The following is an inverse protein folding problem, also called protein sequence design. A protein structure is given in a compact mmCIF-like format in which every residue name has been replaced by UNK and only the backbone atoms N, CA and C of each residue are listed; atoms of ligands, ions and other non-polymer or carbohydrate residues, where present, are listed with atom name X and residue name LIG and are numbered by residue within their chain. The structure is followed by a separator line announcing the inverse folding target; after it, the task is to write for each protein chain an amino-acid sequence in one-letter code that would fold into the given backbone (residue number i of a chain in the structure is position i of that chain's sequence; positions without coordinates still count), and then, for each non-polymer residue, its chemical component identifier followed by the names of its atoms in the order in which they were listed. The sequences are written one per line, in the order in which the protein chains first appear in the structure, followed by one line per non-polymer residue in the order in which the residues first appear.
data_IF_749629199150
#
_entry.id   IF_749629199150
#
_cell.length_a   1.000
_cell.length_b   1.000
_cell.length_c   1.000
_cell.angle_alpha   90.00
_cell.angle_beta   90.00
_cell.angle_gamma   90.00
#
_symmetry.space_group_name_H-M   'P 1'
#
loop_
_entity.id
_entity.type
_entity.pdbx_description
1 polymer ?
#
# COMPACT_ATOMS: atom_id res chain seq x y z
N UNK A 1 -28.30 5.82 3.38
CA UNK A 1 -27.96 4.59 4.02
C UNK A 1 -26.84 4.91 5.38
N UNK A 2 -27.36 5.42 6.35
CA UNK A 2 -26.25 5.83 7.52
C UNK A 2 -25.96 4.65 8.37
N UNK A 3 -24.78 4.26 8.26
CA UNK A 3 -24.08 3.46 9.47
C UNK A 3 -24.17 4.28 10.45
N UNK A 4 -25.18 3.84 11.34
CA UNK A 4 -25.45 4.44 13.10
C UNK A 4 -24.49 3.15 13.35
N UNK A 5 -23.15 2.97 13.92
CA UNK A 5 -22.75 2.45 14.58
C UNK A 5 -22.86 2.42 16.10
N UNK A 6 -23.41 1.22 16.79
CA UNK A 6 -23.52 1.50 17.94
C UNK A 6 -22.38 0.71 18.52
N UNK A 7 -21.43 1.49 19.50
CA UNK A 7 -21.15 1.36 20.98
C UNK A 7 -20.49 -0.57 20.35
N UNK A 8 -19.06 -0.73 20.44
CA UNK A 8 -17.91 -1.27 20.89
C UNK A 8 -16.49 -0.96 21.04
N UNK A 9 -15.65 -0.74 22.24
CA UNK A 9 -14.49 -0.65 22.33
C UNK A 9 -13.92 1.23 22.52
N UNK A 10 -13.77 1.56 23.31
CA UNK A 10 -13.16 3.15 23.34
C UNK A 10 -12.50 3.79 22.13
N UNK A 11 -12.71 4.70 21.62
CA UNK A 11 -12.31 5.34 20.38
C UNK A 11 -10.79 4.78 20.07
N UNK A 12 -9.94 4.23 19.53
CA UNK A 12 -8.72 4.34 19.45
C UNK A 12 -8.12 5.05 19.12
N UNK A 13 -7.28 6.35 19.37
CA UNK A 13 -7.19 7.34 18.74
C UNK A 13 -5.51 7.68 18.27
N UNK A 14 -4.73 6.68 18.36
CA UNK A 14 -3.76 6.10 17.51
C UNK A 14 -2.80 7.22 17.06
N UNK A 15 -1.85 6.23 16.27
CA UNK A 15 -1.03 7.44 15.79
C UNK A 15 -1.79 8.60 14.52
N UNK A 16 -1.46 9.58 14.44
CA UNK A 16 -1.91 10.39 13.43
C UNK A 16 -1.28 10.00 12.14
N UNK A 17 -2.29 9.25 10.95
CA UNK A 17 -1.80 9.34 9.89
C UNK A 17 -1.64 10.78 9.27
N UNK A 18 0.11 10.19 8.74
CA UNK A 18 0.47 10.95 8.54
C UNK A 18 0.86 10.70 6.43
N UNK A 19 0.15 11.37 5.92
CA UNK A 19 0.59 11.18 4.87
C UNK A 19 1.42 12.33 4.25
N UNK A 20 1.91 11.55 3.66
CA UNK A 20 3.72 12.29 3.42
C UNK A 20 3.28 13.54 1.90
N UNK A 21 3.20 15.04 2.42
CA UNK A 21 2.96 15.40 1.48
C UNK A 21 4.53 16.55 1.29
N UNK A 22 4.72 16.73 0.14
CA UNK A 22 6.33 17.26 -0.39
C UNK A 22 7.35 16.10 -0.44
N UNK A 23 8.63 16.22 -0.67
CA UNK A 23 9.97 15.45 -1.05
C UNK A 23 10.23 15.21 0.54
N UNK A 24 11.02 14.40 0.57
CA UNK A 24 11.33 14.02 1.77
C UNK A 24 12.73 12.77 1.58
N UNK A 25 13.42 12.14 2.72
CA UNK A 25 14.65 11.44 2.40
C UNK A 25 14.34 10.05 3.47
N UNK A 26 14.23 8.99 2.99
CA UNK A 26 14.30 7.79 3.88
C UNK A 26 15.71 7.36 4.01
N UNK A 27 15.99 7.76 5.26
CA UNK A 27 17.35 6.99 6.31
C UNK A 27 17.73 5.74 5.76
N UNK A 28 16.58 4.88 5.88
CA UNK A 28 16.72 3.74 6.02
C UNK A 28 17.16 2.72 4.67
N UNK A 29 16.55 3.74 3.28
CA UNK A 29 16.44 3.49 1.92
C UNK A 29 17.91 4.19 1.84
N UNK A 30 18.67 5.28 2.57
CA UNK A 30 19.09 5.86 2.03
C UNK A 30 19.16 7.11 0.81
N UNK A 31 17.37 6.88 0.08
CA UNK A 31 17.12 7.52 -0.74
C UNK A 31 16.28 9.11 -0.44
N UNK A 32 16.12 9.75 -1.43
CA UNK A 32 15.54 11.12 -1.56
C UNK A 32 13.99 10.48 -2.20
N UNK A 33 12.74 11.11 -1.57
CA UNK A 33 11.16 10.17 -2.11
C UNK A 33 10.91 10.98 -2.33
N UNK A 34 9.95 11.10 -2.78
CA UNK A 34 8.63 12.21 -3.28
C UNK A 34 7.13 11.45 -2.35
N UNK A 35 6.12 12.17 -2.57
CA UNK A 35 4.62 12.02 -2.71
C UNK A 35 4.34 10.90 -3.63
N UNK A 36 3.84 10.13 -3.13
CA UNK A 36 3.21 8.83 -3.71
C UNK A 36 1.24 9.61 -3.94
N UNK A 37 0.69 9.09 -5.10
CA UNK A 37 -0.48 9.62 -5.26
C UNK A 37 -1.43 8.60 -4.66
N UNK A 38 -1.17 7.71 -4.41
CA UNK A 38 -1.93 6.48 -4.13
C UNK A 38 -1.63 6.43 -2.63
N UNK A 39 -0.84 6.90 -1.76
CA UNK A 39 -0.86 6.54 -0.53
C UNK A 39 -1.82 7.64 -0.05
N UNK A 40 -2.53 8.15 -0.15
CA UNK A 40 -3.92 8.51 0.90
C UNK A 40 -5.06 7.58 0.60
N UNK A 41 -5.03 6.87 -0.41
CA UNK A 41 -6.21 5.15 -0.03
C UNK A 41 -5.34 4.13 0.31
N UNK A 42 -4.25 4.01 0.03
CA UNK A 42 -4.11 2.58 0.37
C UNK A 42 -3.55 2.80 2.29
N UNK A 43 -3.40 3.91 2.65
CA UNK A 43 -2.62 4.40 3.97
C UNK A 43 -4.06 3.64 4.89
N UNK A 44 -5.05 3.92 4.09
CA UNK A 44 -6.64 3.81 4.60
C UNK A 44 -6.75 2.29 4.85
N UNK A 45 -6.57 1.51 3.48
CA UNK A 45 -6.61 0.02 3.33
C UNK A 45 -5.83 -0.57 4.80
N UNK A 46 -4.57 -0.33 4.61
CA UNK A 46 -3.46 -0.94 6.28
C UNK A 46 -3.90 -0.34 7.28
N UNK A 47 -4.70 0.69 7.10
CA UNK A 47 -5.28 0.69 8.90
C UNK A 47 -5.86 0.56 9.34
N UNK A 48 -6.91 -0.23 8.12
CA UNK A 48 -8.54 -0.88 8.32
C UNK A 48 -7.86 -2.30 8.54
N UNK A 49 -6.95 -2.77 8.07
CA UNK A 49 -6.52 -4.04 7.76
C UNK A 49 -5.66 -4.50 9.35
N UNK A 50 -4.91 -3.31 9.84
CA UNK A 50 -4.62 -3.09 11.33
C UNK A 50 -5.74 -3.51 12.02
N UNK A 51 -6.85 -2.39 12.17
CA UNK A 51 -8.24 -2.66 13.12
C UNK A 51 -8.64 -3.89 13.02
N UNK A 52 -8.90 -4.67 11.73
CA UNK A 52 -9.72 -6.05 11.39
C UNK A 52 -8.86 -6.86 12.57
N UNK A 53 -7.43 -6.81 12.17
CA UNK A 53 -6.45 -7.92 12.57
C UNK A 53 -6.67 -7.27 14.30
N UNK A 54 -7.14 -6.66 14.79
CA UNK A 54 -7.31 -6.58 16.62
C UNK A 54 -5.85 -5.66 17.35
N UNK A 55 -5.46 -4.80 16.28
CA UNK A 55 -4.14 -4.25 16.29
C UNK A 55 -2.77 -4.88 16.27
N UNK A 56 -3.16 -5.61 15.80
CA UNK A 56 -1.76 -6.81 15.51
C UNK A 56 -0.10 -5.74 15.78
N UNK A 57 0.00 -4.99 14.80
CA UNK A 57 1.24 -4.33 14.68
C UNK A 57 1.16 -3.31 16.10
N UNK A 58 0.64 -3.63 16.92
CA UNK A 58 0.36 -2.71 18.03
C UNK A 58 0.76 -1.09 18.24
N UNK A 59 -0.01 -0.34 19.33
CA UNK A 59 -0.79 0.43 19.38
C UNK A 59 -0.16 2.06 18.18
N UNK A 60 1.14 2.15 18.40
CA UNK A 60 2.35 3.00 18.07
C UNK A 60 2.53 2.71 16.97
N UNK A 61 1.42 1.50 15.62
CA UNK A 61 2.09 1.35 14.40
C UNK A 61 1.83 2.39 13.68
N UNK A 62 2.99 2.54 13.04
CA UNK A 62 2.91 3.57 12.08
C UNK A 62 3.30 3.11 10.22
N UNK A 63 2.41 3.71 9.56
CA UNK A 63 2.33 3.45 8.08
C UNK A 63 2.50 4.83 7.10
N UNK A 64 3.49 4.72 6.17
CA UNK A 64 3.52 5.89 5.40
C UNK A 64 3.99 4.97 3.64
N UNK A 65 3.47 5.46 2.87
CA UNK A 65 4.11 5.59 1.36
C UNK A 65 4.55 6.46 1.00
N UNK A 66 5.65 6.24 0.16
CA UNK A 66 6.66 7.40 -0.94
C UNK A 66 7.29 6.59 -2.23
N UNK A 67 6.99 7.39 -3.03
CA UNK A 67 8.05 7.30 -4.26
C UNK A 67 9.48 7.35 -4.17
N UNK A 68 10.00 6.21 -4.37
CA UNK A 68 11.43 6.73 -4.69
C UNK A 68 12.22 7.59 -5.65
N UNK A 69 12.87 8.74 -5.76
CA UNK A 69 13.63 9.76 -6.49
C UNK A 69 14.77 9.69 -6.73
N UNK A 70 15.66 9.59 -8.10
CA UNK A 70 16.64 9.59 -8.16
C UNK A 70 17.26 10.30 -7.89
N UNK A 71 16.51 11.76 -7.12
CA UNK A 71 17.84 12.52 -6.65
C UNK A 71 16.93 13.75 -5.75
N UNK A 72 17.64 14.73 -5.16
CA UNK A 72 16.54 15.48 -4.23
C UNK A 72 15.89 16.22 -5.59
N UNK A 73 16.73 17.04 -6.17
CA UNK A 73 15.65 17.31 -7.56
C UNK A 73 14.84 17.01 -8.03
N UNK A 74 14.77 15.53 -8.37
CA UNK A 74 13.66 14.73 -9.07
C UNK A 74 12.65 15.03 -7.75
N UNK A 75 13.00 14.44 -7.05
CA UNK A 75 11.72 14.71 -5.69
C UNK A 75 11.04 16.29 -5.57
N UNK A 76 12.02 17.06 -5.92
CA UNK A 76 11.16 18.36 -6.02
C UNK A 76 10.62 18.22 -7.00
N UNK A 77 10.89 18.49 -8.53
CA UNK A 77 9.76 18.22 -9.50
C UNK A 77 8.93 17.70 -9.48
N UNK A 78 8.91 16.61 -8.92
CA UNK A 78 7.90 15.55 -8.62
C UNK A 78 6.62 15.75 -7.33
N UNK A 79 7.30 16.25 -6.66
CA UNK A 79 5.64 17.09 -6.04
C UNK A 79 5.48 18.32 -5.85
N UNK A 80 6.12 18.96 -7.05
CA UNK A 80 5.34 20.17 -7.56
C UNK A 80 4.19 19.90 -8.77
N UNK A 81 4.70 18.54 -8.94
CA UNK A 81 3.82 18.25 -10.21
C UNK A 81 2.61 17.54 -9.93
N UNK A 82 2.42 16.97 -8.87
CA UNK A 82 1.62 16.73 -7.98
C UNK A 82 1.08 17.33 -7.33
N UNK A 83 1.51 18.28 -6.61
CA UNK A 83 0.72 19.81 -6.31
C UNK A 83 -0.26 20.59 -7.36
N UNK A 84 0.71 20.52 -8.18
CA UNK A 84 -0.31 21.56 -8.97
C UNK A 84 -1.41 20.99 -10.08
N UNK A 85 -0.79 19.50 -10.38
CA UNK A 85 -1.70 18.72 -10.83
C UNK A 85 -3.09 18.40 -9.87
N UNK A 86 -2.85 18.37 -8.30
CA UNK A 86 -4.05 18.36 -7.71
C UNK A 86 -4.73 20.01 -8.21
N UNK A 87 -3.92 20.50 -7.91
CA UNK A 87 -4.47 22.23 -8.12
C UNK A 87 -5.81 22.39 -9.60
N UNK A 88 -4.78 21.96 -10.80
CA UNK A 88 -5.75 21.78 -11.68
C UNK A 88 -6.52 21.25 -11.86
N UNK A 89 -6.66 20.22 -11.10
CA UNK A 89 -8.05 19.35 -11.25
C UNK A 89 -9.18 19.88 -10.06
N UNK A 90 -8.78 20.97 -9.06
CA UNK A 90 -9.65 21.92 -8.38
C UNK A 90 -10.25 22.78 -9.18
N UNK A 91 -9.54 23.52 -10.29
CA UNK A 91 -9.66 24.60 -10.82
C UNK A 91 -10.61 23.71 -12.14
N UNK A 92 -12.30 24.43 -11.84
CA UNK A 92 -12.99 24.02 -12.94
C UNK A 92 -13.10 24.11 -14.46
N UNK A 93 -12.53 25.38 -14.88
CA UNK A 93 -11.99 25.42 -15.95
C UNK A 93 -10.47 24.78 -16.85
N UNK A 94 -9.76 25.24 -16.06
CA UNK A 94 -8.35 24.15 -15.81
C UNK A 94 -8.55 22.74 -16.15
N UNK A 95 -9.64 22.20 -15.25
CA UNK A 95 -10.12 20.76 -14.76
C UNK A 95 -10.38 20.22 -16.25
N UNK A 96 -11.51 21.05 -17.09
CA UNK A 96 -12.15 20.62 -18.02
C UNK A 96 -11.51 20.73 -19.58
N UNK A 97 -10.60 21.43 -19.39
CA UNK A 97 -9.46 21.70 -20.36
C UNK A 97 -8.46 20.20 -20.31
N UNK A 98 -7.83 20.03 -18.85
CA UNK A 98 -7.11 18.79 -18.77
C UNK A 98 -7.77 17.95 -18.98
N UNK A 99 -8.74 17.31 -18.85
CA UNK A 99 -9.74 16.42 -19.19
C UNK A 99 -9.66 15.92 -20.64
N UNK A 100 -9.67 16.83 -21.68
CA UNK A 100 -9.43 16.02 -22.74
C UNK A 100 -8.46 15.65 -23.37
N UNK A 101 -7.14 15.75 -22.62
CA UNK A 101 -5.82 15.18 -22.87
C UNK A 101 -5.52 14.41 -22.54
N UNK A 102 -6.51 13.87 -20.93
CA UNK A 102 -6.53 12.23 -20.19
C UNK A 102 -7.26 11.50 -21.23
N UNK A 103 -6.68 9.95 -20.74
CA UNK A 103 -7.39 9.05 -21.31
C UNK A 103 -8.60 8.98 -20.67
N UNK A 104 -9.39 8.58 -22.08
CA UNK A 104 -10.90 7.91 -21.69
C UNK A 104 -11.14 6.81 -20.80
N UNK A 105 -12.11 6.91 -19.32
CA UNK A 105 -12.61 5.92 -18.92
C UNK A 105 -12.45 4.94 -19.90
N UNK A 106 -11.58 3.79 -19.30
CA UNK A 106 -11.14 2.55 -19.87
C UNK A 106 -10.31 2.34 -21.43
N UNK A 107 -9.49 3.22 -21.46
CA UNK A 107 -8.91 3.18 -22.79
C UNK A 107 -7.87 2.76 -21.96
N UNK A 108 -7.20 2.76 -20.79
CA UNK A 108 -6.54 1.86 -20.43
C UNK A 108 -4.46 1.97 -21.03
N UNK A 109 -3.57 1.50 -20.59
CA UNK A 109 -2.15 1.46 -21.31
C UNK A 109 -2.64 0.61 -22.18
N UNK A 110 -1.83 0.28 -23.70
CA UNK A 110 -1.73 -0.88 -24.50
C UNK A 110 -1.38 -2.00 -23.71
N UNK A 111 -1.78 -3.00 -24.16
CA UNK A 111 -1.15 -4.07 -24.33
C UNK A 111 0.05 -4.56 -24.48
N UNK A 112 0.96 -4.00 -25.10
CA UNK A 112 2.30 -4.07 -25.10
C UNK A 112 3.16 -3.08 -23.61
N UNK A 113 2.82 -2.08 -23.28
CA UNK A 113 3.10 -1.45 -22.62
C UNK A 113 3.00 -2.04 -21.10
N UNK A 114 1.75 -2.96 -20.55
CA UNK A 114 0.96 -3.48 -19.43
C UNK A 114 2.37 -5.00 -19.67
N UNK A 115 2.77 -5.73 -20.31
CA UNK A 115 3.84 -6.60 -20.46
C UNK A 115 4.51 -6.26 -20.27
N UNK A 116 5.34 -5.66 -20.67
CA UNK A 116 6.79 -5.12 -20.44
C UNK A 116 7.10 -3.97 -19.66
N UNK A 117 5.95 -3.87 -18.79
CA UNK A 117 6.01 -3.15 -17.59
C UNK A 117 7.05 -3.45 -16.57
N UNK A 118 6.98 -3.40 -15.01
CA UNK A 118 7.45 -4.00 -14.24
C UNK A 118 7.44 -2.76 -12.61
N UNK A 119 7.11 -3.01 -11.36
CA UNK A 119 7.33 -2.50 -10.57
C UNK A 119 7.84 -2.87 -9.31
N UNK A 120 8.48 -2.58 -8.30
CA UNK A 120 9.37 -2.70 -7.23
C UNK A 120 8.91 -1.72 -5.86
N UNK A 121 8.12 -2.29 -4.73
CA UNK A 121 7.87 -2.21 -3.41
C UNK A 121 8.94 -2.58 -2.44
N UNK A 122 9.53 -1.18 -1.70
CA UNK A 122 10.39 -1.30 -0.92
C UNK A 122 9.71 -1.12 0.91
N UNK A 123 9.84 -2.30 1.27
CA UNK A 123 9.36 -2.31 2.48
C UNK A 123 9.72 -2.20 3.66
N UNK A 124 10.41 -0.92 4.46
CA UNK A 124 11.41 -0.92 5.42
C UNK A 124 10.42 -1.09 7.10
N UNK A 125 10.06 -2.60 7.73
CA UNK A 125 9.78 -2.45 9.14
C UNK A 125 10.69 -2.32 10.38
N UNK A 126 10.28 -1.22 11.11
CA UNK A 126 10.77 -0.61 12.42
C UNK A 126 10.06 -1.26 13.13
N UNK A 127 10.56 -2.12 14.35
CA UNK A 127 10.09 -2.40 15.56
C UNK A 127 11.07 -2.32 16.78
N UNK A 128 10.67 -1.60 17.57
CA UNK A 128 11.07 -1.72 18.84
C UNK A 128 10.04 -2.93 20.10
N UNK A 129 11.17 -3.29 20.60
CA UNK A 129 10.31 -4.53 21.75
C UNK A 129 9.60 -3.66 22.93
N UNK A 130 8.54 -4.32 23.09
CA UNK A 130 7.88 -3.81 24.51
C UNK A 130 8.64 -4.37 26.14
N UNK A 131 8.92 -3.39 26.65
CA UNK A 131 9.83 -3.08 28.01
C UNK A 131 10.92 -3.40 28.28
N UNK A 132 11.59 -2.97 27.26
CA UNK A 132 13.07 -3.20 28.28
C UNK A 132 13.79 -4.59 28.54
N UNK A 133 13.01 -5.54 27.13
CA UNK A 133 13.98 -7.32 26.72
C UNK A 133 15.12 -6.29 26.04
N UNK A 134 15.87 -6.84 25.97
CA UNK A 134 17.37 -6.46 26.13
C UNK A 134 17.33 -6.87 24.22
N UNK A 135 16.38 -6.66 23.70
CA UNK A 135 16.64 -6.92 22.09
C UNK A 135 16.85 -5.77 21.60
N UNK A 136 17.94 -5.31 20.70
CA UNK A 136 17.53 -4.03 19.89
C UNK A 136 16.51 -3.38 18.98
N UNK A 137 16.36 -2.32 18.62
CA UNK A 137 15.71 -1.94 17.48
C UNK A 137 15.92 -2.60 16.14
N UNK A 138 14.46 -3.38 15.94
CA UNK A 138 14.89 -4.67 14.97
C UNK A 138 14.72 -3.97 13.40
N UNK A 139 15.17 -3.29 12.29
CA UNK A 139 14.60 -3.38 11.01
C UNK A 139 14.58 -4.78 10.17
N UNK A 140 13.78 -4.44 9.05
CA UNK A 140 13.37 -5.44 8.08
C UNK A 140 13.17 -4.62 7.04
N UNK A 141 14.06 -5.39 5.92
CA UNK A 141 13.26 -5.07 4.42
C UNK A 141 12.53 -6.13 3.49
N UNK A 142 11.74 -5.77 3.13
CA UNK A 142 10.81 -6.22 1.94
C UNK A 142 11.06 -5.70 0.60
N UNK A 143 11.05 -6.69 -0.31
CA UNK A 143 10.96 -6.49 -1.54
C UNK A 143 9.73 -7.25 -2.51
N UNK A 144 8.78 -6.52 -2.52
CA UNK A 144 7.36 -6.98 -3.16
C UNK A 144 7.89 -6.20 -4.99
N UNK A 145 7.82 -7.42 -6.14
CA UNK A 145 7.40 -7.24 -6.93
C UNK A 145 6.67 -7.82 -8.15
N UNK A 146 6.59 -7.46 -9.50
CA UNK A 146 6.01 -7.81 -10.53
C UNK A 146 6.63 -7.42 -11.92
N UNK A 147 6.35 -8.20 -12.72
CA UNK A 147 6.89 -8.30 -14.15
C UNK A 147 6.15 -7.56 -15.10
N UNK A 148 5.14 -6.87 -14.87
CA UNK A 148 4.09 -6.54 -15.88
C UNK A 148 3.60 -4.81 -14.90
N UNK A 149 2.87 -4.02 -16.22
CA UNK A 149 2.38 -2.96 -15.33
C UNK A 149 1.84 -3.37 -14.16
N UNK A 150 1.98 -2.36 -12.86
CA UNK A 150 1.58 -2.56 -11.50
C UNK A 150 0.00 -1.82 -11.48
N UNK A 151 -0.26 -1.09 -12.56
CA UNK A 151 -1.59 -0.27 -12.04
C UNK A 151 -2.80 -0.65 -12.86
N UNK A 152 -2.88 -1.30 -14.01
CA UNK A 152 -3.77 -2.51 -14.71
C UNK A 152 -3.14 -3.92 -14.40
N UNK A 153 -2.49 -4.17 -15.12
CA UNK A 153 -2.17 -6.17 -15.47
C UNK A 153 -2.09 -6.75 -14.35
N UNK A 154 -1.36 -6.14 -12.94
CA UNK A 154 -0.54 -6.81 -12.53
C UNK A 154 -1.66 -6.89 -10.79
N UNK A 155 -2.30 -5.86 -10.54
CA UNK A 155 -3.65 -5.23 -9.81
C UNK A 155 -4.35 -6.16 -10.21
N UNK A 156 -4.90 -6.06 -11.52
CA UNK A 156 -6.33 -7.26 -12.25
C UNK A 156 -5.75 -8.38 -11.69
N UNK A 157 -4.50 -9.04 -11.09
CA UNK A 157 -4.10 -10.60 -11.25
C UNK A 157 -4.31 -10.85 -9.81
N UNK A 158 -4.12 -9.05 -8.67
CA UNK A 158 -3.93 -9.56 -7.34
C UNK A 158 -5.24 -9.68 -6.71
N UNK A 159 -6.65 -8.92 -7.28
CA UNK A 159 -7.87 -9.48 -7.45
C UNK A 159 -8.32 -10.39 -7.33
N UNK A 160 -8.10 -10.91 -9.08
CA UNK A 160 -7.95 -12.31 -9.46
C UNK A 160 -7.79 -13.61 -8.45
N UNK A 161 -6.12 -13.39 -7.72
CA UNK A 161 -5.60 -14.66 -6.51
C UNK A 161 -6.43 -14.31 -5.59
N UNK A 162 -7.12 -13.26 -4.80
CA UNK A 162 -7.56 -12.60 -3.74
C UNK A 162 -8.75 -13.27 -3.65
N UNK A 163 -9.84 -13.18 -5.17
CA UNK A 163 -11.29 -14.06 -5.31
C UNK A 163 -10.80 -15.85 -5.11
N UNK A 164 -10.06 -16.28 -5.86
CA UNK A 164 -9.49 -17.20 -6.23
C UNK A 164 -9.30 -18.25 -4.22
N UNK A 165 -8.08 -17.29 -3.95
CA UNK A 165 -8.49 -17.54 -2.01
C UNK A 165 -9.60 -18.10 -1.87
N UNK A 166 -10.34 -16.90 -1.87
CA UNK A 166 -11.60 -17.16 -0.88
C UNK A 166 -12.44 -17.98 -1.41
N UNK A 167 -12.46 -17.91 -2.70
CA UNK A 167 -13.55 -19.32 -3.64
C UNK A 167 -13.30 -21.10 -3.46
N UNK A 168 -11.59 -21.07 -3.26
CA UNK A 168 -11.26 -22.31 -3.03
C UNK A 168 -10.44 -22.36 -2.26
N UNK A 169 -9.69 -21.63 -1.31
CA UNK A 169 -8.92 -22.11 -0.18
C UNK A 169 -10.08 -21.60 0.94
N UNK A 170 -11.39 -22.01 1.61
CA UNK A 170 -11.73 -21.54 2.53
C UNK A 170 -11.53 -22.04 4.28
N UNK A 171 -11.09 -23.89 3.63
CA UNK A 171 -10.18 -24.40 4.95
C UNK A 171 -9.43 -23.48 5.84
N UNK A 172 -8.00 -23.76 4.91
CA UNK A 172 -6.87 -23.04 5.11
C UNK A 172 -7.01 -21.65 5.62
N UNK A 173 -8.38 -20.80 5.12
CA UNK A 173 -7.79 -19.37 5.77
C UNK A 173 -9.36 -19.69 6.97
N UNK A 174 -9.60 -20.27 6.98
CA UNK A 174 -10.55 -20.44 8.85
C UNK A 174 -8.94 -20.88 9.86
N UNK A 175 -8.29 -21.96 9.46
CA UNK A 175 -7.13 -22.35 10.12
C UNK A 175 -5.94 -21.29 10.25
N UNK A 176 -5.90 -20.59 9.55
CA UNK A 176 -5.05 -19.29 9.60
C UNK A 176 -5.49 -17.94 10.54
N UNK A 177 -6.91 -18.36 10.75
CA UNK A 177 -7.52 -17.18 11.37
C UNK A 177 -8.48 -16.13 10.74
N UNK A 178 -8.13 -16.09 9.53
CA UNK A 178 -8.93 -15.22 8.69
C UNK A 178 -10.01 -14.96 9.02
N UNK A 179 -10.84 -13.71 8.89
CA UNK A 179 -11.78 -13.62 8.55
C UNK A 179 -13.38 -14.16 8.07
N UNK A 180 -14.13 -14.92 7.70
CA UNK A 180 -15.05 -15.34 6.77
C UNK A 180 -15.81 -14.40 6.69
N UNK A 181 -16.44 -13.47 6.96
CA UNK A 181 -17.24 -12.39 6.22
C UNK A 181 -17.17 -10.92 6.81
N UNK A 182 -18.02 -10.22 6.24
CA UNK A 182 -18.03 -8.78 6.10
C UNK A 182 -17.23 -7.74 5.25
N UNK A 183 -17.14 -6.61 5.44
CA UNK A 183 -16.04 -5.41 4.46
C UNK A 183 -14.88 -6.05 4.64
N UNK A 184 -14.15 -6.79 4.20
CA UNK A 184 -12.79 -6.83 4.64
C UNK A 184 -11.94 -6.52 3.46
N UNK A 185 -10.35 -6.31 4.18
CA UNK A 185 -9.13 -5.93 3.59
C UNK A 185 -8.64 -7.19 2.96
N UNK A 186 -7.92 -7.48 2.00
CA UNK A 186 -7.53 -8.15 1.15
C UNK A 186 -6.24 -9.01 2.84
N UNK A 187 -5.48 -7.85 3.46
CA UNK A 187 -4.63 -8.32 4.44
C UNK A 187 -5.60 -9.15 5.41
N UNK A 188 -7.06 -8.81 5.56
CA UNK A 188 -7.65 -9.28 7.43
C UNK A 188 -8.22 -10.31 6.37
N UNK A 189 -8.82 -10.70 4.72
CA UNK A 189 -9.59 -11.55 4.53
C UNK A 189 -8.45 -12.61 4.26
N UNK A 190 -7.34 -12.59 3.29
CA UNK A 190 -6.71 -13.45 2.75
C UNK A 190 -5.33 -13.49 3.14
N UNK A 191 -4.89 -12.34 3.73
CA UNK A 191 -3.29 -12.23 4.52
C UNK A 191 -2.01 -13.14 3.59
N UNK A 192 -1.58 -14.51 4.43
CA UNK A 192 -0.61 -15.07 4.07
C UNK A 192 -0.73 -15.92 3.08
N UNK A 193 -2.22 -16.58 2.72
CA UNK A 193 -2.95 -17.27 2.03
C UNK A 193 -2.58 -16.79 0.81
N UNK A 194 -2.67 -15.67 0.78
CA UNK A 194 -3.38 -14.75 -0.33
C UNK A 194 -1.77 -14.26 -1.15
N UNK A 195 -0.88 -14.18 -0.46
CA UNK A 195 0.65 -13.89 -0.97
C UNK A 195 1.36 -15.55 -1.21
N UNK A 196 0.66 -16.48 -0.56
CA UNK A 196 1.32 -17.60 -1.27
C UNK A 196 0.86 -17.79 -2.82
N UNK A 197 -0.27 -17.17 -3.03
CA UNK A 197 -0.98 -17.35 -3.89
C UNK A 197 -0.26 -16.52 -5.17
N UNK A 198 0.15 -15.03 -4.80
CA UNK A 198 0.65 -14.25 -5.39
C UNK A 198 1.99 -14.74 -6.09
N UNK A 199 2.84 -15.40 -4.81
CA UNK A 199 4.13 -16.02 -5.59
C UNK A 199 3.81 -17.05 -6.23
N UNK A 200 2.97 -17.91 -6.35
CA UNK A 200 2.65 -18.97 -7.52
C UNK A 200 2.22 -18.49 -8.81
N UNK A 201 0.99 -17.06 -8.66
CA UNK A 201 1.12 -16.29 -9.82
C UNK A 201 2.35 -15.46 -10.06
N UNK A 202 3.81 -15.67 -10.16
CA UNK A 202 5.01 -15.31 -10.36
C UNK A 202 5.39 -13.67 -9.36
N UNK A 203 4.45 -13.83 -8.59
CA UNK A 203 4.73 -11.89 -7.86
C UNK A 203 6.20 -12.20 -6.73
N UNK A 204 7.38 -11.43 -6.49
CA UNK A 204 8.15 -11.79 -5.76
C UNK A 204 7.70 -11.00 -4.38
N UNK A 205 8.16 -11.87 -3.76
CA UNK A 205 7.90 -11.60 -1.83
C UNK A 205 9.36 -12.10 -1.20
N UNK A 206 10.35 -11.02 -1.33
CA UNK A 206 11.60 -11.21 -0.68
C UNK A 206 11.50 -10.42 0.68
N UNK A 207 12.20 -11.05 2.07
CA UNK A 207 12.33 -10.27 3.26
C UNK A 207 13.67 -10.58 3.76
N UNK A 208 14.69 -9.79 4.23
CA UNK A 208 15.59 -9.71 4.81
C UNK A 208 16.07 -8.87 6.00
N UNK A 209 16.90 -8.94 6.86
CA UNK A 209 16.40 -8.56 8.11
C UNK A 209 17.58 -7.81 7.26
N UNK A 210 18.00 -6.03 8.08
CA UNK A 210 18.82 -5.08 7.95
C UNK A 210 19.49 -5.69 9.37
N UNK A 211 20.56 -5.89 9.36
CA UNK A 211 21.58 -5.27 10.87
C UNK A 211 22.52 -4.47 10.57
N UNK A 212 22.74 -3.69 11.33
CA UNK A 212 23.80 -2.77 11.57
C UNK A 212 24.83 -3.29 11.67
#
# INVERSE_FOLDING_TARGET
MVFKDQEAAGRWKGPKMVDTFGMGFSRLAGKHTAPFIMATVNTRIVWRSHALLGHSYGERFAYKETMEASGRLSAFLSSLGLGFGAMFIAIRPIRNLVRRFLPKPGEGPSREAMLKGYWKLHVYAESVPKGGSGGGESVVHGLVAGQHDGGYYDTSRMLLECALAIATQGKELKEAGYREGGVLTPGSAVGVVGVERLRRAGFVFEMVPITE
#
